data_IF_146359186549
#
_entry.id   IF_146359186549
#
_cell.length_a   1.000
_cell.length_b   1.000
_cell.length_c   1.000
_cell.angle_alpha   90.00
_cell.angle_beta   90.00
_cell.angle_gamma   90.00
#
_symmetry.space_group_name_H-M   'P 1'
#
loop_
_entity.id
_entity.type
_entity.pdbx_description
1 polymer ?
#
# COMPACT_ATOMS: atom_id res chain seq x y z
N UNK A 1 -1.52 0.21 -5.98
CA UNK A 1 -0.17 0.18 -4.81
C UNK A 1 -0.73 0.61 -3.80
N UNK A 2 -1.82 1.22 -3.62
CA UNK A 2 -2.35 2.12 -2.30
C UNK A 2 -2.29 1.53 -1.09
N UNK A 3 -2.75 0.58 -0.95
CA UNK A 3 -2.25 -0.53 0.53
C UNK A 3 -0.37 -0.39 0.95
N UNK A 4 0.15 -0.59 0.03
CA UNK A 4 1.43 -0.45 -0.04
C UNK A 4 2.22 0.52 0.31
N UNK A 5 1.68 1.58 -0.21
CA UNK A 5 2.09 2.93 0.02
C UNK A 5 1.95 3.82 1.21
N UNK A 6 1.57 3.36 2.19
CA UNK A 6 0.79 3.78 3.08
C UNK A 6 2.06 3.07 4.27
N UNK A 7 2.53 4.32 4.72
CA UNK A 7 4.05 4.46 5.77
C UNK A 7 3.39 3.47 6.93
N UNK A 8 2.19 3.56 7.40
CA UNK A 8 1.88 3.20 9.02
C UNK A 8 0.69 2.56 8.60
N UNK A 9 0.05 1.66 8.66
CA UNK A 9 -1.48 1.02 8.47
C UNK A 9 -2.31 0.85 9.35
N UNK A 10 -1.57 1.37 10.82
CA UNK A 10 -2.18 0.81 11.83
C UNK A 10 -3.79 1.61 11.62
N UNK A 11 -3.61 3.01 11.69
CA UNK A 11 -4.72 4.17 11.79
C UNK A 11 -6.00 3.65 10.90
N UNK A 12 -5.47 2.82 9.67
CA UNK A 12 -6.84 2.34 8.94
C UNK A 12 -7.24 1.24 9.05
N UNK A 13 -6.45 0.44 9.48
CA UNK A 13 -7.05 -1.15 10.22
C UNK A 13 -8.23 -0.45 11.62
N UNK A 14 -7.14 0.02 12.41
CA UNK A 14 -8.29 0.56 13.74
C UNK A 14 -9.64 1.10 12.84
N UNK A 15 -9.78 1.90 11.68
CA UNK A 15 -10.88 2.37 11.16
C UNK A 15 -11.79 1.87 10.54
N UNK A 16 -11.42 0.78 9.91
CA UNK A 16 -11.95 -0.49 9.49
C UNK A 16 -12.57 -1.08 10.55
N UNK A 17 -11.68 -1.59 11.55
CA UNK A 17 -12.43 -2.25 12.13
C UNK A 17 -13.48 -1.47 13.77
N UNK A 18 -13.48 -0.38 13.44
CA UNK A 18 -14.48 0.35 14.33
C UNK A 18 -15.99 0.59 13.23
N UNK A 19 -15.63 0.83 12.39
CA UNK A 19 -16.72 0.67 11.24
C UNK A 19 -17.15 -0.77 11.02
N UNK A 20 -16.72 -1.33 11.36
CA UNK A 20 -17.16 -2.86 10.60
C UNK A 20 -18.52 -3.12 11.74
N UNK A 21 -19.31 -3.50 11.14
CA UNK A 21 -20.62 -4.22 11.52
C UNK A 21 -20.56 -5.33 12.32
N UNK A 22 -21.05 -5.72 13.65
CA UNK A 22 -21.02 -6.66 14.15
C UNK A 22 -21.27 -8.28 13.33
N UNK A 23 -19.88 -9.40 13.37
CA UNK A 23 -20.24 -10.26 12.99
C UNK A 23 -19.77 -9.65 11.03
N UNK A 24 -19.83 -8.62 10.39
CA UNK A 24 -19.21 -7.83 9.32
C UNK A 24 -17.66 -9.19 8.70
N UNK A 25 -17.61 -9.17 7.80
CA UNK A 25 -16.56 -9.42 6.85
C UNK A 25 -15.76 -8.26 6.21
N UNK A 26 -14.56 -8.25 6.93
CA UNK A 26 -13.55 -7.13 6.51
C UNK A 26 -12.83 -8.25 5.09
N UNK A 27 -12.84 -7.94 3.61
CA UNK A 27 -12.03 -8.39 2.36
C UNK A 27 -11.20 -7.45 2.04
N UNK A 28 -9.71 -7.85 1.87
CA UNK A 28 -8.95 -7.03 1.17
C UNK A 28 -8.33 -7.47 0.11
N UNK A 29 -8.09 -6.83 -1.01
CA UNK A 29 -7.04 -7.67 -2.02
C UNK A 29 -6.29 -6.74 -2.68
N UNK A 30 -4.81 -6.91 -3.26
CA UNK A 30 -3.87 -6.39 -3.52
C UNK A 30 -3.56 -6.90 -5.01
N UNK A 31 -2.78 -6.27 -5.99
CA UNK A 31 -2.15 -6.35 -6.95
C UNK A 31 -0.83 -7.35 -6.97
N UNK A 32 -0.70 -8.22 -7.56
CA UNK A 32 1.02 -8.69 -7.68
C UNK A 32 1.73 -8.29 -7.57
N UNK A 33 2.63 -7.97 -7.12
CA UNK A 33 3.92 -6.93 -7.53
C UNK A 33 4.78 -6.96 -8.50
N UNK A 34 4.37 -8.26 -9.19
CA UNK A 34 5.45 -8.57 -10.81
C UNK A 34 4.36 -7.65 -11.33
N UNK A 35 3.35 -7.56 -11.31
CA UNK A 35 2.17 -6.56 -12.47
C UNK A 35 2.49 -5.01 -12.51
N UNK A 36 3.08 -4.59 -11.31
CA UNK A 36 2.71 -2.64 -10.76
C UNK A 36 3.91 -2.43 -11.03
N UNK A 37 5.53 -3.20 -10.19
CA UNK A 37 6.81 -2.99 -10.28
C UNK A 37 7.02 -2.37 -11.81
N UNK A 38 7.27 -0.78 -11.40
CA UNK A 38 8.06 -0.70 -13.13
C UNK A 38 9.32 -0.37 -13.13
N UNK A 39 10.36 -1.36 -11.85
CA UNK A 39 11.46 -1.14 -11.66
C UNK A 39 11.66 -2.67 -11.97
N UNK A 40 13.27 -2.80 -11.98
CA UNK A 40 14.11 -4.09 -12.29
C UNK A 40 13.88 -4.95 -10.88
N UNK A 41 13.62 -4.21 -9.51
CA UNK A 41 13.53 -4.94 -7.98
C UNK A 41 12.25 -4.92 -7.98
N UNK A 42 11.89 -5.90 -8.53
CA UNK A 42 10.59 -6.35 -7.66
C UNK A 42 10.44 -7.87 -6.85
N UNK A 43 12.01 -8.34 -6.77
CA UNK A 43 12.18 -8.28 -5.74
C UNK A 43 13.19 -8.40 -4.42
N UNK A 44 13.33 -7.44 -4.08
CA UNK A 44 13.87 -6.19 -3.21
C UNK A 44 13.23 -4.84 -2.89
N UNK A 45 13.23 -5.01 -1.50
CA UNK A 45 12.23 -3.91 -0.54
C UNK A 45 13.18 -2.58 -1.66
N UNK A 46 12.32 -1.76 -1.99
CA UNK A 46 12.69 -0.21 -2.29
C UNK A 46 11.71 0.66 -2.02
N UNK A 47 12.17 2.31 -2.07
CA UNK A 47 11.36 3.19 -2.47
C UNK A 47 11.91 3.72 -3.36
N UNK A 48 10.61 4.91 -4.48
CA UNK A 48 11.64 5.88 -5.06
C UNK A 48 9.83 7.29 -5.18
N UNK A 49 10.17 8.13 -5.64
CA UNK A 49 9.18 9.11 -6.01
C UNK A 49 8.91 8.89 -7.33
N UNK A 50 7.36 9.35 -8.11
CA UNK A 50 6.84 9.51 -8.66
C UNK A 50 5.78 9.88 -8.10
N UNK A 51 4.67 9.94 -10.09
CA UNK A 51 3.28 11.23 -9.67
C UNK A 51 2.34 10.26 -9.41
N UNK A 52 2.16 10.26 -8.08
CA UNK A 52 0.92 9.90 -7.98
C UNK A 52 -0.42 9.86 -8.75
N UNK A 53 -0.77 11.32 -8.92
CA UNK A 53 -2.01 11.30 -9.89
C UNK A 53 -1.27 12.90 -10.69
N UNK A 54 -1.92 12.50 -12.14
CA UNK A 54 -1.59 13.56 -12.87
C UNK A 54 -1.70 14.84 -12.68
N UNK A 55 -0.79 16.48 -12.64
CA UNK A 55 -1.10 17.39 -12.03
C UNK A 55 -0.80 17.74 -10.75
N UNK A 56 -1.02 16.62 -9.74
CA UNK A 56 -0.24 17.29 -8.06
C UNK A 56 0.80 18.08 -8.42
N UNK A 57 1.16 18.90 -7.49
CA UNK A 57 2.14 19.68 -7.27
C UNK A 57 3.58 19.17 -7.16
N UNK A 58 3.94 17.62 -6.35
CA UNK A 58 5.03 17.28 -6.20
C UNK A 58 4.68 15.53 -6.37
N UNK A 59 5.68 15.01 -6.42
CA UNK A 59 6.26 13.45 -6.15
C UNK A 59 5.81 12.70 -5.21
N UNK A 60 4.97 12.07 -5.25
CA UNK A 60 4.89 11.30 -3.74
C UNK A 60 5.21 9.78 -3.67
N UNK A 61 5.90 9.65 -2.41
CA UNK A 61 6.74 8.44 -2.41
C UNK A 61 5.92 7.05 -2.39
N UNK A 62 6.41 6.51 -3.03
CA UNK A 62 5.87 4.73 -3.44
C UNK A 62 7.17 3.77 -2.63
N UNK A 63 6.21 2.76 -1.88
CA UNK A 63 7.16 1.93 -1.23
C UNK A 63 6.79 0.21 -1.99
N UNK A 64 7.97 -0.37 -2.43
CA UNK A 64 7.86 -1.85 -2.85
C UNK A 64 8.45 -2.68 -1.46
N UNK A 65 7.46 -3.24 -1.07
CA UNK A 65 7.80 -3.93 0.11
C UNK A 65 7.06 -5.05 0.62
N UNK A 66 6.96 -6.02 0.79
CA UNK A 66 6.04 -7.33 1.77
C UNK A 66 5.00 -6.78 2.32
N UNK A 67 3.70 -7.82 1.81
CA UNK A 67 2.69 -7.69 2.94
C UNK A 67 3.40 -7.66 4.83
N UNK A 68 4.19 -8.66 4.82
CA UNK A 68 4.74 -8.55 5.92
C UNK A 68 5.16 -7.91 6.87
N UNK A 69 6.03 -6.36 5.82
CA UNK A 69 6.89 -5.68 6.64
C UNK A 69 5.91 -3.98 6.61
N UNK A 70 4.35 -4.40 6.46
CA UNK A 70 3.41 -3.61 6.56
C UNK A 70 2.75 -3.25 7.66
N UNK A 71 2.55 -5.03 8.18
CA UNK A 71 1.74 -5.63 9.63
C UNK A 71 2.66 -5.71 10.60
N UNK A 72 4.11 -5.67 10.39
CA UNK A 72 5.14 -6.30 11.47
C UNK A 72 5.80 -7.96 11.14
#
# INVERSE_FOLDING_TARGET
MAIMDITDIEPLLMAVYELLQESGIFVFATQHPCFVTLTEKYMTPHSYYDIAIEGQPKEQIYYHRSIQGIYG
#
